data_IF_688169157361
#
_entry.id   IF_688169157361
#
_cell.length_a   1.000
_cell.length_b   1.000
_cell.length_c   1.000
_cell.angle_alpha   90.00
_cell.angle_beta   90.00
_cell.angle_gamma   90.00
#
_symmetry.space_group_name_H-M   'P 1'
#
loop_
_entity.id
_entity.type
_entity.pdbx_description
1 polymer ?
#
# COMPACT_ATOMS: atom_id res chain seq x y z
N UNK A 1 -23.13 -22.14 22.86
CA UNK A 1 -23.84 -22.28 21.79
C UNK A 1 -22.94 -21.29 20.91
N UNK A 2 -22.51 -21.80 19.50
CA UNK A 2 -21.80 -21.14 18.30
C UNK A 2 -22.49 -20.80 17.57
N UNK A 3 -22.28 -19.56 16.66
CA UNK A 3 -22.90 -18.35 16.06
C UNK A 3 -23.11 -19.37 14.38
N UNK A 4 -22.00 -20.08 14.36
CA UNK A 4 -21.39 -20.08 13.08
C UNK A 4 -21.66 -22.04 12.33
N UNK A 5 -23.15 -22.16 13.34
CA UNK A 5 -23.23 -23.92 12.70
C UNK A 5 -23.66 -23.88 11.36
N UNK A 6 -24.05 -22.97 10.67
CA UNK A 6 -24.75 -23.02 9.87
C UNK A 6 -24.09 -22.77 8.24
N UNK A 7 -22.88 -22.52 8.27
CA UNK A 7 -22.19 -21.70 6.81
C UNK A 7 -20.67 -22.42 6.64
N UNK A 8 -20.56 -23.51 7.15
CA UNK A 8 -19.05 -23.86 7.06
C UNK A 8 -18.99 -24.98 6.07
N UNK A 9 -20.03 -25.81 4.96
CA UNK A 9 -19.84 -26.39 4.07
C UNK A 9 -19.98 -25.96 2.71
N UNK A 10 -19.13 -24.72 2.31
CA UNK A 10 -19.00 -24.38 1.29
C UNK A 10 -17.62 -24.33 0.82
N UNK A 11 -16.29 -24.32 1.59
CA UNK A 11 -15.12 -24.32 1.66
C UNK A 11 -14.23 -25.04 1.32
N UNK A 12 -13.96 -25.89 0.31
CA UNK A 12 -12.96 -26.61 0.42
C UNK A 12 -12.23 -27.08 -0.95
N UNK A 13 -12.57 -25.87 -1.63
CA UNK A 13 -11.02 -26.61 -3.07
C UNK A 13 -10.67 -25.32 -4.00
N UNK A 14 -10.62 -24.64 -3.79
CA UNK A 14 -10.15 -22.75 -4.46
C UNK A 14 -9.05 -22.08 -4.02
N UNK A 15 -7.91 -22.41 -4.80
CA UNK A 15 -6.52 -22.20 -4.37
C UNK A 15 -6.41 -20.60 -4.07
N UNK A 16 -5.56 -20.43 -3.16
CA UNK A 16 -5.07 -18.91 -2.80
C UNK A 16 -4.63 -17.95 -4.30
N UNK A 17 -5.57 -16.84 -4.56
CA UNK A 17 -4.56 -16.22 -5.24
C UNK A 17 -5.16 -14.58 -4.82
N UNK A 18 -3.84 -14.05 -4.96
CA UNK A 18 -3.93 -12.92 -4.35
C UNK A 18 -5.25 -11.89 -5.07
N UNK A 19 -6.51 -12.32 -5.25
CA UNK A 19 -7.56 -11.79 -5.22
C UNK A 19 -8.61 -11.28 -4.09
N UNK A 20 -9.11 -10.21 -4.00
CA UNK A 20 -9.39 -9.47 -3.13
C UNK A 20 -10.82 -10.32 -2.53
N UNK A 21 -11.05 -11.11 -3.10
CA UNK A 21 -12.27 -11.84 -2.62
C UNK A 21 -11.95 -12.60 -1.40
N UNK A 22 -11.36 -12.79 -0.74
CA UNK A 22 -10.82 -14.03 0.16
C UNK A 22 -11.25 -13.59 1.43
N UNK A 23 -12.12 -12.42 2.04
CA UNK A 23 -12.35 -11.95 3.25
C UNK A 23 -13.75 -12.17 3.10
N UNK A 24 -14.71 -12.80 3.67
CA UNK A 24 -16.08 -12.90 3.54
C UNK A 24 -16.44 -10.97 2.89
N UNK A 25 -17.68 -11.49 2.42
CA UNK A 25 -18.77 -10.38 2.01
C UNK A 25 -18.94 -9.06 2.92
N UNK A 26 -18.13 -9.33 4.11
CA UNK A 26 -18.27 -8.10 5.26
C UNK A 26 -17.25 -7.21 5.56
N UNK A 27 -15.74 -7.75 5.43
CA UNK A 27 -14.81 -6.49 4.80
C UNK A 27 -13.43 -6.89 4.48
N UNK A 28 -12.55 -5.73 3.44
CA UNK A 28 -11.37 -6.03 3.17
C UNK A 28 -10.55 -6.11 3.71
N UNK A 29 -9.55 -7.09 3.00
CA UNK A 29 -7.87 -7.47 3.33
C UNK A 29 -7.48 -6.58 4.66
N UNK A 30 -7.49 -5.11 4.30
CA UNK A 30 -6.66 -4.19 5.12
C UNK A 30 -7.59 -3.98 6.58
N UNK A 31 -8.73 -4.29 6.31
CA UNK A 31 -9.83 -4.29 7.56
C UNK A 31 -9.20 -5.47 8.37
N UNK A 32 -8.85 -6.62 7.70
CA UNK A 32 -8.93 -8.39 7.92
C UNK A 32 -7.53 -7.93 8.98
N UNK A 33 -6.50 -7.16 7.81
CA UNK A 33 -5.07 -7.40 8.77
C UNK A 33 -5.10 -5.87 9.93
N UNK A 34 -5.94 -5.19 10.09
CA UNK A 34 -6.42 -4.31 11.30
C UNK A 34 -6.40 -5.56 12.40
N UNK A 35 -7.33 -6.46 12.36
CA UNK A 35 -7.33 -7.33 13.03
C UNK A 35 -6.33 -7.85 13.72
N UNK A 36 -5.55 -8.59 13.03
CA UNK A 36 -4.69 -9.68 13.41
C UNK A 36 -3.69 -8.68 14.07
N UNK A 37 -2.81 -7.95 13.55
CA UNK A 37 -1.86 -7.63 14.35
C UNK A 37 -0.68 -8.62 14.05
N UNK A 38 -0.75 -9.80 13.64
CA UNK A 38 0.25 -11.35 13.51
C UNK A 38 0.90 -10.85 12.62
N UNK A 39 2.21 -11.17 12.63
CA UNK A 39 3.40 -11.35 12.39
C UNK A 39 3.70 -12.90 12.01
N UNK A 40 3.49 -13.46 10.48
CA UNK A 40 3.86 -14.82 10.04
C UNK A 40 5.23 -15.26 10.96
N UNK A 41 6.06 -14.50 11.73
CA UNK A 41 7.08 -14.18 12.48
C UNK A 41 7.28 -13.94 13.85
N UNK A 42 5.78 -13.50 14.77
CA UNK A 42 5.60 -13.91 15.81
C UNK A 42 5.35 -15.26 16.36
N UNK A 43 5.72 -16.07 15.94
CA UNK A 43 5.76 -17.66 16.32
C UNK A 43 7.19 -17.41 16.93
N UNK A 44 7.01 -18.50 17.99
CA UNK A 44 8.25 -18.91 18.72
C UNK A 44 9.06 -19.67 17.95
N UNK A 45 10.53 -20.22 17.83
CA UNK A 45 11.00 -21.11 16.94
C UNK A 45 10.28 -22.86 16.58
N UNK A 46 9.63 -22.95 17.90
CA UNK A 46 9.01 -23.91 17.95
C UNK A 46 7.70 -23.98 17.31
N UNK A 47 6.51 -22.90 17.16
CA UNK A 47 5.48 -22.54 16.33
C UNK A 47 5.65 -22.08 14.96
N UNK A 48 7.36 -21.93 14.59
CA UNK A 48 8.26 -21.75 13.06
C UNK A 48 8.10 -22.82 12.86
N UNK A 49 8.51 -24.05 13.73
CA UNK A 49 8.66 -25.27 12.77
C UNK A 49 7.27 -26.13 12.71
N UNK A 50 6.28 -25.67 13.25
CA UNK A 50 4.87 -26.01 13.37
C UNK A 50 4.30 -25.06 11.71
N UNK A 51 4.79 -25.38 10.65
CA UNK A 51 4.51 -24.99 9.59
C UNK A 51 2.72 -25.04 9.26
N UNK A 52 2.33 -24.31 8.81
CA UNK A 52 0.71 -24.32 8.15
C UNK A 52 -0.56 -24.39 9.25
N UNK A 53 -0.44 -23.12 9.88
CA UNK A 53 -1.54 -22.25 10.10
C UNK A 53 -2.35 -21.34 9.28
N UNK A 54 -3.31 -21.67 8.38
CA UNK A 54 -3.59 -20.61 7.49
C UNK A 54 -3.87 -19.71 8.01
N UNK A 55 -3.48 -18.35 7.49
CA UNK A 55 -3.57 -17.04 7.62
C UNK A 55 -4.77 -16.26 8.04
N UNK A 56 -5.85 -17.02 7.39
CA UNK A 56 -7.31 -16.86 7.68
C UNK A 56 -7.96 -17.56 8.87
N UNK A 57 -7.22 -18.54 9.51
CA UNK A 57 -7.81 -19.05 11.02
C UNK A 57 -7.20 -17.63 12.08
N UNK A 58 -5.67 -17.41 11.93
CA UNK A 58 -4.99 -15.84 12.60
C UNK A 58 -6.47 -14.71 12.89
N UNK A 59 -7.22 -14.68 11.20
CA UNK A 59 -8.15 -13.50 11.46
C UNK A 59 -9.11 -13.49 12.19
N UNK A 60 -9.53 -15.10 12.14
CA UNK A 60 -10.68 -15.23 12.36
C UNK A 60 -10.88 -15.35 14.09
N UNK A 61 -9.83 -15.76 14.66
CA UNK A 61 -8.87 -16.00 16.05
C UNK A 61 -9.51 -14.72 16.41
N UNK A 62 -8.76 -13.61 16.37
CA UNK A 62 -8.49 -12.21 16.19
C UNK A 62 -9.93 -11.58 16.10
N UNK A 63 -10.61 -11.85 15.06
CA UNK A 63 -12.30 -11.25 15.13
C UNK A 63 -13.24 -11.62 16.34
N UNK A 64 -13.14 -13.18 16.42
CA UNK A 64 -13.44 -13.84 17.49
C UNK A 64 -13.24 -13.28 18.97
N UNK A 65 -11.74 -13.07 19.13
CA UNK A 65 -11.46 -12.38 20.13
C UNK A 65 -11.64 -10.90 20.49
N UNK A 66 -11.90 -10.03 19.49
CA UNK A 66 -12.42 -8.92 19.53
C UNK A 66 -14.12 -8.88 19.63
N UNK A 67 -14.86 -10.04 18.90
CA UNK A 67 -16.30 -10.24 19.38
C UNK A 67 -16.71 -10.33 20.55
N UNK A 68 -15.93 -11.01 21.45
CA UNK A 68 -15.99 -11.20 22.62
C UNK A 68 -15.63 -10.72 23.99
N UNK A 69 -14.92 -9.47 23.26
CA UNK A 69 -14.32 -8.23 24.42
C UNK A 69 -15.56 -7.32 24.13
N UNK A 70 -15.78 -7.08 22.80
CA UNK A 70 -16.83 -6.17 22.72
C UNK A 70 -18.10 -6.15 22.12
N UNK A 71 -18.74 -7.33 22.45
CA UNK A 71 -20.14 -7.88 22.63
C UNK A 71 -20.52 -8.02 20.84
N UNK A 72 -19.63 -8.65 19.50
CA UNK A 72 -19.63 -8.42 18.24
C UNK A 72 -19.49 -7.69 17.42
N UNK A 73 -19.28 -7.75 15.99
CA UNK A 73 -18.85 -6.91 15.04
C UNK A 73 -19.84 -6.08 14.06
N UNK A 74 -20.89 -5.45 14.76
CA UNK A 74 -21.84 -4.60 14.43
C UNK A 74 -21.26 -3.11 13.90
N UNK A 75 -21.63 -2.50 13.10
CA UNK A 75 -21.14 -0.90 13.07
C UNK A 75 -21.95 -0.50 14.31
N UNK A 76 -23.02 -0.49 15.16
CA UNK A 76 -23.17 -0.06 16.35
C UNK A 76 -22.00 -0.49 17.62
N UNK A 77 -21.37 -1.78 17.34
CA UNK A 77 -20.30 -2.43 18.41
C UNK A 77 -18.84 -1.49 17.92
N UNK A 78 -18.63 -0.99 16.90
CA UNK A 78 -17.44 -0.69 16.42
C UNK A 78 -17.86 0.95 16.76
N UNK A 79 -18.56 1.94 16.76
CA UNK A 79 -18.95 3.32 16.65
C UNK A 79 -18.69 3.16 18.49
N UNK A 80 -19.34 1.91 19.29
CA UNK A 80 -18.93 2.17 20.92
C UNK A 80 -17.57 2.07 20.46
N UNK A 81 -16.41 1.20 20.23
CA UNK A 81 -15.33 0.84 20.46
C UNK A 81 -14.91 2.11 20.57
N UNK A 82 -14.97 2.65 19.13
CA UNK A 82 -14.40 4.09 18.78
C UNK A 82 -14.61 5.20 20.12
N UNK A 83 -15.40 5.11 20.76
CA UNK A 83 -15.94 6.16 22.15
C UNK A 83 -15.06 5.75 23.08
N UNK A 84 -15.09 4.55 23.20
CA UNK A 84 -14.31 3.68 24.73
C UNK A 84 -12.92 2.93 24.55
N UNK A 85 -12.87 2.85 23.48
CA UNK A 85 -11.28 1.68 23.17
C UNK A 85 -10.14 3.08 23.23
N UNK A 86 -8.76 2.46 23.20
CA UNK A 86 -7.43 2.96 23.13
C UNK A 86 -6.71 1.96 22.09
N UNK A 87 -5.74 2.92 21.44
CA UNK A 87 -4.49 2.16 20.77
C UNK A 87 -4.85 0.75 19.51
N UNK A 88 -4.95 -0.44 19.49
CA UNK A 88 -5.32 -1.74 18.55
C UNK A 88 -6.98 -1.81 18.78
N UNK A 89 -7.49 -1.77 19.70
CA UNK A 89 -9.31 -2.00 19.53
C UNK A 89 -9.84 -0.68 18.63
N UNK A 90 -9.39 0.51 18.99
CA UNK A 90 -9.83 1.61 18.25
C UNK A 90 -9.27 1.40 16.89
N UNK A 91 -7.69 1.01 16.29
CA UNK A 91 -7.67 1.53 14.61
C UNK A 91 -8.54 -0.13 14.10
N UNK A 92 -8.35 -0.98 14.93
CA UNK A 92 -9.65 -1.58 14.28
C UNK A 92 -11.15 -1.48 13.91
N UNK A 93 -11.69 -0.29 14.87
CA UNK A 93 -12.88 0.18 15.00
C UNK A 93 -13.27 1.46 13.77
N UNK A 94 -11.59 2.19 13.39
CA UNK A 94 -11.49 3.22 12.22
C UNK A 94 -11.19 2.69 10.96
N UNK A 95 -10.69 1.58 10.87
CA UNK A 95 -10.84 0.81 9.54
C UNK A 95 -12.37 0.06 9.38
N UNK A 96 -12.84 -0.86 10.41
CA UNK A 96 -14.13 -1.02 10.18
C UNK A 96 -14.88 0.17 9.92
N UNK A 97 -15.32 1.12 10.54
CA UNK A 97 -16.05 2.16 10.28
C UNK A 97 -15.81 2.75 8.86
N UNK A 98 -14.71 3.20 8.79
CA UNK A 98 -14.46 3.43 7.28
C UNK A 98 -14.52 2.19 5.87
N UNK A 99 -14.89 1.34 6.29
CA UNK A 99 -15.20 0.99 4.91
C UNK A 99 -17.18 0.33 5.17
N UNK A 100 -17.13 0.94 6.17
CA UNK A 100 -18.94 0.38 6.53
C UNK A 100 -19.84 1.27 5.28
N UNK A 101 -20.99 1.17 5.19
CA UNK A 101 -21.91 1.53 4.25
C UNK A 101 -22.84 3.00 5.21
N UNK A 102 -22.26 2.99 6.64
CA UNK A 102 -23.25 4.26 7.40
C UNK A 102 -22.84 5.39 7.01
N UNK A 103 -23.90 6.25 6.45
CA UNK A 103 -24.02 7.14 6.06
C UNK A 103 -22.80 8.58 6.18
N UNK A 104 -23.02 7.81 8.07
CA UNK A 104 -22.35 9.11 8.90
C UNK A 104 -20.73 9.22 8.85
N UNK A 105 -20.04 7.89 8.69
CA UNK A 105 -18.98 7.29 8.33
C UNK A 105 -17.90 8.68 8.49
N UNK A 106 -18.08 9.62 7.43
CA UNK A 106 -17.23 10.23 7.02
C UNK A 106 -17.11 11.87 8.68
N UNK A 107 -18.37 11.78 9.09
CA UNK A 107 -17.99 12.99 10.24
C UNK A 107 -17.95 12.04 11.33
N UNK A 108 -17.86 10.86 11.64
CA UNK A 108 -17.64 9.66 12.67
C UNK A 108 -15.83 9.42 12.90
N UNK A 109 -15.56 9.75 11.46
CA UNK A 109 -13.74 9.84 11.46
C UNK A 109 -13.09 11.15 11.51
N UNK A 110 -13.54 12.09 11.03
CA UNK A 110 -13.07 13.25 11.25
C UNK A 110 -12.26 13.72 12.32
N UNK A 111 -13.00 13.50 13.66
CA UNK A 111 -12.39 14.05 14.76
C UNK A 111 -10.67 12.80 15.13
N UNK A 112 -10.57 12.32 14.47
CA UNK A 112 -9.31 11.52 14.29
C UNK A 112 -8.76 11.89 13.58
N UNK A 113 -8.91 12.72 12.69
CA UNK A 113 -8.00 13.55 11.93
C UNK A 113 -7.29 14.50 13.02
N UNK A 114 -7.41 14.50 14.07
CA UNK A 114 -6.98 15.65 15.08
C UNK A 114 -6.55 14.53 16.59
N UNK A 115 -6.83 13.41 15.89
CA UNK A 115 -6.22 12.20 17.41
C UNK A 115 -4.60 12.84 18.04
N UNK A 116 -4.14 12.87 18.96
CA UNK A 116 -2.99 12.78 19.58
C UNK A 116 -2.16 11.88 18.86
N UNK A 117 -2.67 10.47 18.61
CA UNK A 117 -2.15 9.37 18.36
C UNK A 117 -2.04 9.44 16.56
N UNK A 118 -0.83 9.16 16.83
CA UNK A 118 0.06 8.85 14.85
C UNK A 118 -0.75 8.04 14.21
N UNK A 119 -1.33 6.35 14.24
CA UNK A 119 -1.82 5.69 14.22
C UNK A 119 -3.31 6.12 13.93
N UNK A 120 -3.77 6.34 14.70
CA UNK A 120 -5.50 6.92 14.99
C UNK A 120 -5.29 8.13 13.71
N UNK A 121 -4.90 9.08 13.60
CA UNK A 121 -4.70 10.23 12.37
C UNK A 121 -4.67 9.56 11.49
N UNK A 122 -3.65 8.12 10.91
CA UNK A 122 -3.02 7.70 9.57
C UNK A 122 -4.34 6.63 9.49
N UNK A 123 -4.66 5.96 10.34
CA UNK A 123 -5.84 4.97 9.97
C UNK A 123 -7.08 5.93 9.26
N UNK A 124 -7.29 7.37 10.42
CA UNK A 124 -9.14 7.83 9.78
C UNK A 124 -8.47 8.40 8.25
N UNK A 125 -7.19 8.92 7.76
CA UNK A 125 -7.00 9.88 6.80
C UNK A 125 -7.02 8.99 5.84
N UNK A 126 -6.41 7.60 5.89
CA UNK A 126 -6.88 6.18 5.04
C UNK A 126 -8.32 6.46 5.09
N UNK A 127 -9.04 5.88 5.64
CA UNK A 127 -10.31 5.70 5.52
C UNK A 127 -11.54 7.08 4.93
N UNK A 128 -10.94 7.74 5.36
CA UNK A 128 -11.38 9.43 4.63
C UNK A 128 -11.21 9.55 3.33
N UNK A 129 -9.63 9.24 2.83
CA UNK A 129 -9.59 8.95 1.48
C UNK A 129 -10.12 7.91 0.39
N UNK A 130 -10.12 6.83 1.02
CA UNK A 130 -11.07 5.70 0.12
C UNK A 130 -12.53 6.60 -0.20
N UNK A 131 -12.97 6.88 1.02
CA UNK A 131 -14.51 7.65 0.71
C UNK A 131 -14.30 8.97 -0.24
N UNK A 132 -12.75 9.95 -0.27
CA UNK A 132 -13.18 10.51 -1.34
C UNK A 132 -12.98 12.25 -0.74
N UNK A 133 -12.84 11.93 0.70
CA UNK A 133 -13.30 12.92 0.92
C UNK A 133 -11.76 13.84 2.03
N UNK A 134 -11.60 14.72 0.40
CA UNK A 134 -10.73 15.89 0.44
C UNK A 134 -9.74 16.77 2.03
N UNK A 135 -10.82 16.57 2.74
CA UNK A 135 -10.32 16.90 4.43
C UNK A 135 -9.73 16.20 4.75
N UNK A 136 -8.76 14.49 4.45
CA UNK A 136 -7.96 14.06 4.95
C UNK A 136 -6.53 14.34 4.28
N UNK A 137 -6.32 15.12 3.17
CA UNK A 137 -5.31 15.41 2.45
C UNK A 137 -4.50 16.27 3.18
N UNK A 138 -4.27 16.92 3.64
CA UNK A 138 -3.37 18.10 4.57
C UNK A 138 -3.05 16.55 5.39
N UNK A 139 -3.72 15.66 6.20
CA UNK A 139 -2.94 14.56 6.60
C UNK A 139 -2.20 13.50 6.13
N UNK A 140 -2.75 12.96 4.95
CA UNK A 140 -2.19 12.14 4.33
C UNK A 140 -0.95 12.91 3.71
N UNK A 141 -0.82 13.92 2.90
CA UNK A 141 0.28 14.47 3.14
C UNK A 141 1.53 14.62 3.83
N UNK A 142 0.61 14.86 5.17
CA UNK A 142 2.17 14.69 6.27
C UNK A 142 2.05 13.14 6.40
N UNK A 143 1.63 12.24 7.06
CA UNK A 143 1.37 10.30 6.77
C UNK A 143 2.32 9.94 5.79
N UNK A 144 2.38 10.70 4.34
CA UNK A 144 3.44 9.87 3.43
C UNK A 144 5.03 10.32 4.06
N UNK A 145 4.74 11.73 4.20
CA UNK A 145 6.29 11.90 4.84
C UNK A 145 7.00 11.69 6.16
N UNK A 146 5.82 11.08 7.30
CA UNK A 146 5.84 10.41 8.35
C UNK A 146 7.01 9.05 8.39
N UNK A 147 8.04 8.43 8.92
CA UNK A 147 8.53 7.53 9.28
C UNK A 147 7.61 6.32 10.18
N UNK A 148 7.51 5.05 9.99
CA UNK A 148 6.52 4.61 11.10
C UNK A 148 7.63 4.96 12.20
N UNK A 149 7.26 5.15 13.51
CA UNK A 149 7.73 5.32 14.87
C UNK A 149 8.38 3.49 15.20
N UNK A 150 9.68 3.97 15.64
CA UNK A 150 9.80 2.72 16.16
C UNK A 150 10.62 2.73 17.58
N UNK A 151 10.76 1.38 18.31
CA UNK A 151 10.48 1.50 19.72
C UNK A 151 12.79 1.53 19.87
N UNK A 152 12.78 1.37 21.13
CA UNK A 152 14.06 1.41 21.84
C UNK A 152 15.23 0.76 21.03
N UNK A 153 14.68 -0.68 20.33
CA UNK A 153 15.33 -1.53 19.27
C UNK A 153 15.41 -0.75 18.04
N UNK A 154 14.88 0.27 17.85
CA UNK A 154 14.39 0.52 16.30
C UNK A 154 13.69 0.01 15.38
N UNK A 155 12.60 -0.92 15.88
CA UNK A 155 11.56 -1.68 15.35
C UNK A 155 10.19 -1.16 15.38
N UNK A 156 10.01 -1.24 14.34
CA UNK A 156 8.45 -0.43 14.02
C UNK A 156 7.08 -1.03 15.17
N UNK A 157 6.10 -0.25 16.07
CA UNK A 157 5.40 -1.34 16.74
C UNK A 157 4.84 -2.42 16.40
N UNK A 158 4.18 -3.69 16.86
CA UNK A 158 4.09 -4.75 16.07
C UNK A 158 2.70 -4.49 15.21
N UNK A 159 1.34 -3.22 16.26
CA UNK A 159 0.69 -3.22 15.69
C UNK A 159 0.59 -2.36 13.97
N UNK A 160 1.72 -1.97 13.94
CA UNK A 160 1.61 -1.37 12.73
C UNK A 160 2.50 -1.96 11.71
N UNK A 161 3.58 -2.80 11.89
CA UNK A 161 4.50 -2.89 10.74
C UNK A 161 3.63 -3.64 9.32
N UNK A 162 2.52 -4.17 9.24
CA UNK A 162 1.65 -5.00 8.20
C UNK A 162 1.27 -3.84 7.36
N UNK A 163 0.37 -2.55 8.13
CA UNK A 163 -0.13 -1.67 7.54
C UNK A 163 0.14 -0.46 6.95
N UNK A 164 1.09 0.50 8.17
CA UNK A 164 1.27 1.70 7.67
C UNK A 164 1.89 1.49 6.50
N UNK A 165 3.23 1.36 5.93
CA UNK A 165 3.88 1.44 4.82
C UNK A 165 3.16 0.62 3.71
N UNK A 166 2.06 -0.57 3.83
CA UNK A 166 1.67 -0.98 2.35
C UNK A 166 0.49 -0.20 2.40
N UNK A 167 -0.44 0.87 3.45
CA UNK A 167 -1.50 1.62 2.93
C UNK A 167 -0.64 2.54 2.13
N UNK A 168 0.36 3.06 2.41
CA UNK A 168 0.81 4.00 1.40
C UNK A 168 1.26 3.71 0.15
N UNK A 169 1.47 2.16 -0.24
CA UNK A 169 1.50 1.90 -1.73
C UNK A 169 0.08 2.03 -2.61
N UNK A 170 -0.80 1.31 -1.28
CA UNK A 170 -2.37 1.08 -2.08
C UNK A 170 -2.92 2.56 -1.91
N UNK A 171 -2.46 3.63 -0.94
CA UNK A 171 -3.49 4.84 -0.95
C UNK A 171 -2.89 5.95 -2.55
N UNK A 172 -1.26 5.54 -2.55
CA UNK A 172 -0.93 5.57 -3.91
C UNK A 172 -1.31 5.66 -4.99
N UNK A 173 -1.71 4.22 -5.30
CA UNK A 173 -2.67 3.58 -6.23
C UNK A 173 -3.73 4.02 -6.29
N UNK A 174 -4.52 4.41 -5.38
CA UNK A 174 -5.93 4.87 -5.22
C UNK A 174 -6.11 6.44 -5.70
N UNK A 175 -5.11 7.09 -5.55
CA UNK A 175 -4.98 8.24 -6.17
C UNK A 175 -4.61 8.76 -7.74
N UNK A 176 -4.08 7.54 -7.96
CA UNK A 176 -4.63 7.26 -9.92
C UNK A 176 -6.03 7.79 -10.35
N UNK A 177 -7.21 7.05 -9.40
CA UNK A 177 -7.71 7.67 -10.12
C UNK A 177 -8.74 8.78 -9.05
N UNK A 178 -8.15 9.50 -8.54
CA UNK A 178 -8.78 10.41 -7.23
C UNK A 178 -9.08 11.43 -8.22
N UNK A 179 -10.19 12.38 -8.36
CA UNK A 179 -10.12 13.42 -8.98
C UNK A 179 -9.77 14.84 -8.76
N UNK A 180 -9.25 14.34 -7.28
CA UNK A 180 -8.64 15.88 -7.13
C UNK A 180 -7.24 16.29 -7.56
N UNK A 181 -7.11 17.38 -7.94
CA UNK A 181 -6.24 18.15 -8.68
C UNK A 181 -4.53 18.06 -7.36
N UNK A 182 -5.14 18.40 -5.91
CA UNK A 182 -4.07 18.58 -4.89
C UNK A 182 -3.11 17.35 -5.29
N UNK A 183 -3.75 16.10 -5.24
CA UNK A 183 -3.10 14.74 -5.58
C UNK A 183 -1.57 14.87 -5.97
N UNK A 184 -1.52 16.02 -6.97
CA UNK A 184 -0.51 15.71 -8.18
C UNK A 184 0.72 16.34 -7.15
N UNK A 185 0.80 17.56 -6.29
CA UNK A 185 1.88 18.03 -5.82
C UNK A 185 2.20 17.24 -4.23
N UNK A 186 0.94 17.02 -3.71
CA UNK A 186 0.96 15.61 -2.80
C UNK A 186 2.14 14.49 -2.83
N UNK A 187 2.17 13.61 -4.20
CA UNK A 187 2.84 12.36 -4.79
C UNK A 187 3.85 12.74 -4.87
N UNK A 188 4.20 14.10 -5.61
CA UNK A 188 5.77 15.11 -6.07
C UNK A 188 6.07 15.11 -4.86
N UNK A 189 5.74 15.70 -4.03
CA UNK A 189 6.86 15.67 -2.79
C UNK A 189 6.97 14.63 -1.29
N UNK A 190 6.11 13.85 -1.91
CA UNK A 190 6.23 11.94 -1.53
C UNK A 190 7.39 11.71 -2.04
N UNK A 191 7.44 11.54 -3.36
CA UNK A 191 8.27 10.74 -4.28
C UNK A 191 10.31 11.96 -4.20
N UNK A 192 9.83 13.08 -3.79
CA UNK A 192 10.88 13.76 -3.34
C UNK A 192 11.55 13.40 -1.75
N UNK A 193 10.71 13.41 -0.86
CA UNK A 193 11.11 13.23 0.02
C UNK A 193 11.64 11.30 0.32
N UNK A 194 11.34 10.32 -0.79
CA UNK A 194 11.50 9.07 -0.58
C UNK A 194 12.56 9.29 -0.97
N UNK A 195 13.19 9.70 -2.00
CA UNK A 195 14.57 10.29 -2.94
C UNK A 195 15.52 10.50 -2.23
N UNK A 196 15.46 11.53 -1.25
CA UNK A 196 16.13 12.13 -0.37
C UNK A 196 16.58 11.16 0.42
N UNK A 197 16.26 10.54 1.39
CA UNK A 197 16.14 9.63 2.18
C UNK A 197 17.11 8.56 1.36
N UNK A 198 17.08 8.26 0.56
CA UNK A 198 17.94 7.10 -0.01
C UNK A 198 18.73 7.03 -1.20
N UNK A 199 19.31 8.14 -1.24
CA UNK A 199 19.90 9.13 -2.75
C UNK A 199 20.86 7.75 -3.18
N UNK A 200 21.08 6.83 -3.25
CA UNK A 200 22.04 6.02 -3.13
C UNK A 200 21.48 4.75 -3.81
N UNK A 201 20.20 4.12 -3.38
CA UNK A 201 19.62 2.87 -3.44
C UNK A 201 18.51 3.15 -4.29
N UNK A 202 17.46 4.61 -4.10
CA UNK A 202 16.53 4.50 -4.38
C UNK A 202 15.59 4.39 -2.72
N UNK A 203 14.46 4.60 -3.02
CA UNK A 203 13.46 4.14 -1.98
C UNK A 203 13.30 2.61 -2.43
N UNK A 204 12.37 2.02 -1.70
CA UNK A 204 11.16 0.61 -1.90
C UNK A 204 10.88 0.43 -3.37
N UNK A 205 11.44 -0.01 -4.02
CA UNK A 205 10.92 -0.54 -5.74
C UNK A 205 9.31 -0.35 -5.91
N UNK A 206 8.54 -1.28 -5.65
CA UNK A 206 6.87 -1.03 -5.02
C UNK A 206 6.55 0.13 -5.07
N UNK A 207 7.13 0.80 -4.00
CA UNK A 207 6.35 2.44 -3.99
C UNK A 207 6.93 3.71 -4.81
N UNK A 208 8.28 3.21 -5.62
CA UNK A 208 8.74 4.02 -6.68
C UNK A 208 7.78 3.39 -7.79
N UNK A 209 7.66 2.35 -8.28
CA UNK A 209 6.74 2.24 -9.31
C UNK A 209 5.60 2.49 -9.65
N UNK A 210 4.57 2.48 -8.38
CA UNK A 210 3.48 2.50 -8.13
C UNK A 210 3.39 4.23 -8.19
N UNK A 211 4.71 5.43 -7.55
CA UNK A 211 4.34 6.51 -7.45
C UNK A 211 4.27 7.34 -8.92
N UNK A 212 5.55 6.52 -9.54
CA UNK A 212 5.75 7.01 -11.11
C UNK A 212 4.50 6.79 -11.86
N UNK A 213 3.66 5.13 -11.78
CA UNK A 213 2.74 5.21 -12.51
C UNK A 213 1.59 5.95 -12.35
N UNK A 214 1.25 6.66 -11.01
CA UNK A 214 0.03 6.96 -10.23
C UNK A 214 0.17 8.69 -11.03
N UNK A 215 1.47 9.20 -10.63
CA UNK A 215 2.29 10.27 -11.38
C UNK A 215 1.68 10.38 -13.18
N UNK A 216 1.62 9.62 -13.86
CA UNK A 216 1.34 9.36 -15.28
C UNK A 216 0.07 9.12 -15.63
N UNK A 217 0.07 8.60 -14.97
CA UNK A 217 -1.59 8.07 -14.97
C UNK A 217 -3.02 9.94 -14.85
N UNK A 218 -2.50 10.53 -13.39
CA UNK A 218 -2.43 11.92 -13.44
C UNK A 218 -2.16 12.91 -14.29
N UNK A 219 -1.24 12.55 -15.45
CA UNK A 219 -0.37 13.54 -16.59
C UNK A 219 0.48 14.22 -16.60
N UNK A 220 1.26 13.79 -15.17
CA UNK A 220 2.41 14.31 -14.93
C UNK A 220 3.64 13.85 -14.93
N UNK A 221 3.84 14.19 -16.48
CA UNK A 221 4.79 13.62 -17.25
C UNK A 221 6.34 14.09 -16.90
N UNK A 222 6.58 15.66 -16.43
CA UNK A 222 7.54 16.41 -16.14
C UNK A 222 7.84 16.04 -14.28
N UNK A 223 7.47 15.24 -14.01
CA UNK A 223 7.60 14.92 -12.28
C UNK A 223 9.09 14.98 -11.78
N UNK A 224 9.43 14.19 -12.43
CA UNK A 224 10.84 14.07 -12.73
C UNK A 224 11.56 14.61 -12.81
N UNK A 225 11.48 16.38 -12.86
CA UNK A 225 12.43 17.49 -13.68
C UNK A 225 13.17 18.31 -12.25
N UNK A 226 14.69 18.15 -12.35
CA UNK A 226 15.05 18.39 -10.85
C UNK A 226 15.16 17.52 -9.71
N UNK A 227 15.01 16.40 -10.10
CA UNK A 227 15.65 15.26 -9.55
C UNK A 227 16.15 14.61 -9.78
N UNK A 228 17.92 14.25 -9.03
CA UNK A 228 18.84 13.89 -9.56
C UNK A 228 18.82 12.37 -9.20
N UNK A 229 17.98 11.78 -10.50
CA UNK A 229 17.70 10.64 -10.53
C UNK A 229 18.99 9.47 -11.09
N UNK A 230 19.69 8.49 -10.80
CA UNK A 230 20.62 8.11 -11.61
C UNK A 230 20.18 7.43 -12.61
N UNK A 231 21.10 7.41 -13.87
CA UNK A 231 20.18 6.86 -15.34
C UNK A 231 19.54 5.57 -15.44
N UNK A 232 19.48 4.50 -14.20
CA UNK A 232 18.57 3.19 -14.36
C UNK A 232 17.28 3.90 -13.30
N UNK A 233 17.54 4.26 -12.64
CA UNK A 233 15.52 5.09 -11.94
C UNK A 233 15.64 5.85 -13.05
N UNK A 234 15.64 6.72 -13.44
CA UNK A 234 15.31 7.96 -14.70
C UNK A 234 14.82 7.07 -16.07
N UNK A 235 14.85 5.75 -16.35
CA UNK A 235 14.56 4.81 -17.18
C UNK A 235 13.39 4.19 -17.25
N UNK A 236 13.25 3.58 -16.02
CA UNK A 236 12.20 2.66 -15.42
C UNK A 236 11.18 3.98 -14.93
N UNK A 237 11.41 4.97 -14.23
CA UNK A 237 10.01 5.65 -14.06
C UNK A 237 9.58 6.59 -15.35
N UNK A 238 10.29 6.67 -16.31
CA UNK A 238 10.16 7.12 -17.52
C UNK A 238 9.10 5.56 -18.42
N UNK A 239 9.15 4.88 -18.05
CA UNK A 239 8.48 3.07 -18.49
C UNK A 239 7.22 3.63 -17.39
N UNK A 240 7.00 3.97 -16.29
CA UNK A 240 6.16 3.67 -15.22
C UNK A 240 5.39 5.11 -15.45
N UNK A 241 5.28 6.24 -16.10
CA UNK A 241 4.91 7.50 -16.17
C UNK A 241 4.37 7.04 -17.66
N UNK A 242 5.13 6.34 -18.21
CA UNK A 242 4.34 6.30 -19.59
C UNK A 242 3.36 4.97 -19.66
N UNK A 243 3.39 4.44 -19.00
CA UNK A 243 2.04 3.12 -18.46
C UNK A 243 1.38 3.99 -18.22
N UNK A 244 1.25 4.71 -16.95
CA UNK A 244 0.24 5.39 -16.07
C UNK A 244 -0.54 6.72 -17.31
N UNK A 245 -0.08 6.80 -18.00
CA UNK A 245 -0.52 7.52 -19.06
C UNK A 245 -1.49 7.00 -20.42
N UNK A 246 -0.76 5.71 -20.14
CA UNK A 246 -1.39 4.75 -21.22
C UNK A 246 -2.64 3.97 -20.41
N UNK A 247 -3.18 4.01 -19.15
CA UNK A 247 -3.81 3.39 -17.97
C UNK A 247 -3.55 2.14 -18.64
N UNK A 248 -2.35 1.34 -18.49
CA UNK A 248 -2.25 -0.12 -18.36
C UNK A 248 -3.22 -1.13 -17.44
N UNK A 249 -3.31 -0.11 -16.36
CA UNK A 249 -4.33 -1.53 -15.38
C UNK A 249 -5.29 -1.22 -15.79
N UNK A 250 -5.98 -0.95 -16.54
CA UNK A 250 -7.31 -1.14 -17.39
C UNK A 250 -7.59 -2.22 -17.85
N UNK A 251 -6.27 -2.53 -18.54
CA UNK A 251 -6.36 -3.48 -19.88
C UNK A 251 -5.46 -4.59 -19.47
N UNK A 252 -4.45 -4.46 -18.47
CA UNK A 252 -3.55 -5.41 -17.95
C UNK A 252 -3.76 -5.86 -16.21
N UNK A 253 -4.04 -7.10 -16.10
CA UNK A 253 -4.01 -7.39 -14.59
C UNK A 253 -2.32 -7.68 -14.17
N UNK A 254 -1.04 -7.96 -15.02
CA UNK A 254 0.16 -7.70 -14.48
C UNK A 254 0.99 -7.04 -15.47
N UNK A 255 0.76 -5.54 -15.26
CA UNK A 255 1.26 -4.59 -16.27
C UNK A 255 2.73 -5.09 -16.49
N UNK A 256 3.81 -5.31 -15.47
CA UNK A 256 5.05 -5.43 -15.36
C UNK A 256 5.66 -6.65 -16.17
N UNK A 257 4.70 -7.96 -16.13
CA UNK A 257 4.74 -9.17 -17.21
C UNK A 257 4.36 -8.45 -18.34
N UNK A 258 3.29 -8.00 -19.07
CA UNK A 258 2.85 -7.28 -19.86
C UNK A 258 3.83 -5.89 -20.92
N UNK A 259 4.53 -5.65 -20.22
CA UNK A 259 5.26 -4.40 -20.92
C UNK A 259 6.68 -5.61 -21.63
N UNK A 260 7.08 -6.91 -21.08
CA UNK A 260 7.79 -8.11 -21.67
C UNK A 260 7.25 -8.64 -23.25
N UNK A 261 6.45 -9.21 -23.05
CA UNK A 261 5.57 -10.13 -23.72
C UNK A 261 4.62 -9.28 -24.73
N UNK A 262 4.49 -8.17 -24.91
CA UNK A 262 2.80 -7.62 -25.40
C UNK A 262 3.50 -6.62 -26.04
N UNK A 263 3.75 -6.85 -27.75
CA UNK A 263 4.52 -6.18 -28.54
C UNK A 263 3.50 -4.60 -28.87
N UNK A 264 2.27 -5.09 -28.98
CA UNK A 264 1.00 -3.90 -28.90
C UNK A 264 1.57 -2.59 -27.57
N UNK A 265 1.76 -3.33 -26.28
CA UNK A 265 2.23 -2.16 -25.38
C UNK A 265 3.03 -1.26 -24.88
N UNK A 266 4.39 -2.42 -25.79
CA UNK A 266 5.65 -2.05 -26.11
C UNK A 266 6.03 -0.49 -26.81
N UNK A 267 4.87 -0.79 -27.83
CA UNK A 267 4.80 -0.18 -29.19
C UNK A 267 4.25 1.12 -28.92
N UNK A 268 3.34 1.43 -28.33
CA UNK A 268 2.22 2.37 -27.49
C UNK A 268 3.07 2.70 -26.15
N UNK A 269 3.83 2.38 -25.39
CA UNK A 269 5.24 3.04 -24.46
C UNK A 269 5.80 3.77 -25.30
N UNK A 270 6.74 3.42 -26.29
CA UNK A 270 7.39 4.19 -26.97
C UNK A 270 6.31 5.06 -27.73
N UNK A 271 5.18 5.29 -28.43
CA UNK A 271 4.96 6.42 -28.90
C UNK A 271 4.71 7.41 -27.83
N UNK A 272 4.44 7.24 -26.82
CA UNK A 272 4.60 7.77 -25.74
C UNK A 272 5.94 8.78 -24.96
N UNK A 273 6.91 7.68 -25.02
CA UNK A 273 8.56 7.68 -25.04
C UNK A 273 8.66 8.99 -25.94
N UNK A 274 8.58 8.66 -27.33
CA UNK A 274 8.11 9.62 -28.13
C UNK A 274 8.17 10.87 -28.29
N UNK A 275 6.78 10.83 -28.34
CA UNK A 275 5.51 11.77 -27.56
C UNK A 275 6.36 12.96 -27.12
N UNK A 276 6.35 12.27 -25.92
CA UNK A 276 6.28 13.31 -24.26
C UNK A 276 7.86 13.68 -23.86
N UNK A 277 9.17 12.84 -24.41
CA UNK A 277 10.05 13.48 -23.90
C UNK A 277 10.90 13.44 -25.59
N UNK A 278 10.71 13.32 -25.90
CA UNK A 278 10.95 13.60 -27.28
C UNK A 278 12.20 12.98 -28.21
N UNK A 279 12.22 11.87 -27.37
CA UNK A 279 13.33 10.51 -27.84
C UNK A 279 13.33 10.15 -29.04
N UNK A 280 14.31 9.67 -29.69
CA UNK A 280 13.79 8.90 -31.24
C UNK A 280 13.53 7.49 -31.01
N UNK A 281 13.63 7.09 -32.18
CA UNK A 281 12.98 5.80 -32.32
C UNK A 281 13.77 4.85 -31.69
N UNK A 282 15.19 4.86 -31.79
CA UNK A 282 16.27 4.18 -31.44
C UNK A 282 16.15 4.37 -29.50
N UNK A 283 16.19 5.29 -29.49
CA UNK A 283 16.16 5.89 -27.88
C UNK A 283 15.20 4.91 -26.70
N UNK A 284 14.13 5.21 -27.54
CA UNK A 284 12.72 4.89 -27.07
C UNK A 284 12.91 3.08 -26.77
N UNK A 285 13.05 2.52 -27.99
CA UNK A 285 13.77 1.35 -27.86
C UNK A 285 14.55 0.32 -27.09
N UNK A 286 15.77 1.40 -26.92
CA UNK A 286 16.63 1.24 -26.08
C UNK A 286 16.33 1.11 -24.30
N UNK A 287 15.11 1.79 -24.37
CA UNK A 287 14.42 2.02 -22.78
C UNK A 287 13.67 1.02 -22.64
N UNK A 288 12.76 0.69 -23.74
CA UNK A 288 11.97 -0.65 -23.16
C UNK A 288 12.17 -1.89 -23.17
N UNK A 289 13.17 -1.84 -23.98
CA UNK A 289 14.12 -3.06 -23.86
C UNK A 289 15.04 -3.65 -22.69
N UNK A 290 15.37 -2.58 -22.05
CA UNK A 290 16.13 -2.31 -20.51
C UNK A 290 14.98 -2.58 -19.53
N UNK A 291 14.10 -2.33 -20.01
CA UNK A 291 13.27 -2.67 -18.96
C UNK A 291 13.58 -4.04 -17.92
N UNK A 292 13.38 -4.89 -18.26
CA UNK A 292 13.84 -6.31 -17.39
C UNK A 292 14.91 -6.10 -16.61
N UNK A 293 16.16 -6.15 -17.53
CA UNK A 293 17.96 -5.78 -16.78
C UNK A 293 17.59 -4.63 -16.22
N UNK A 294 17.00 -3.19 -16.33
CA UNK A 294 17.09 -2.13 -15.07
C UNK A 294 16.23 -2.95 -13.99
N UNK A 295 15.47 -3.87 -14.07
CA UNK A 295 14.45 -4.23 -12.66
C UNK A 295 15.34 -5.17 -12.01
N UNK A 296 15.95 -6.06 -12.50
CA UNK A 296 16.50 -6.78 -12.09
C UNK A 296 17.87 -6.30 -11.09
N UNK A 297 18.57 -5.25 -12.12
CA UNK A 297 20.10 -4.22 -11.19
C UNK A 297 19.74 -3.67 -10.12
N UNK A 298 18.05 -3.11 -10.66
CA UNK A 298 17.63 -2.45 -9.47
C UNK A 298 17.59 -3.00 -7.99
N UNK A 299 17.15 -4.41 -8.19
CA UNK A 299 16.42 -5.14 -7.38
C UNK A 299 17.92 -5.65 -6.45
N UNK A 300 19.35 -5.66 -7.46
CA UNK A 300 20.49 -6.08 -6.69
C UNK A 300 21.24 -5.35 -6.19
N UNK A 301 20.60 -3.74 -6.79
CA UNK A 301 21.30 -2.70 -5.75
C UNK A 301 20.29 -2.28 -4.37
N UNK A 302 19.44 -3.07 -4.29
CA UNK A 302 18.70 -2.86 -2.86
C UNK A 302 18.69 -3.84 -2.06
N UNK A 303 19.00 -4.94 -2.36
CA UNK A 303 19.06 -6.39 -2.07
C UNK A 303 20.67 -6.31 -1.17
N UNK A 304 21.37 -5.52 -1.83
CA UNK A 304 22.68 -5.22 -1.53
C UNK A 304 22.65 -4.63 -0.35
N UNK A 305 21.66 -3.47 -0.39
CA UNK A 305 21.49 -2.41 0.29
C UNK A 305 20.82 -2.87 2.33
N UNK A 306 20.02 -3.80 1.83
CA UNK A 306 19.51 -4.63 3.46
C UNK A 306 20.48 -5.90 4.05
N UNK A 307 21.26 -6.27 2.87
CA UNK A 307 22.23 -6.96 3.80
C UNK A 307 23.56 -6.20 3.88
N UNK A 308 23.95 -5.19 4.05
CA UNK A 308 24.81 -3.81 4.45
C UNK A 308 23.92 -3.66 6.11
N UNK A 309 22.39 -3.58 6.32
CA UNK A 309 22.26 -2.77 7.05
C UNK A 309 21.78 -3.66 8.65
N UNK A 310 21.55 -5.14 7.91
CA UNK A 310 21.52 -6.29 8.67
C UNK A 310 22.93 -6.93 9.59
N UNK A 311 24.14 -6.19 9.11
CA UNK A 311 25.27 -6.54 9.15
C UNK A 311 26.18 -5.58 10.46
N UNK A 312 25.37 -4.40 10.61
CA UNK A 312 25.29 -3.62 11.73
C UNK A 312 24.35 -3.43 12.74
N UNK A 313 23.26 -3.91 12.69
CA UNK A 313 22.60 -3.91 14.22
C UNK A 313 22.49 -5.45 15.14
N UNK A 314 23.89 -5.78 14.92
CA UNK A 314 23.99 -7.03 15.67
C UNK A 314 25.04 -6.50 16.72
N UNK A 315 25.38 -5.26 17.10
CA UNK A 315 26.80 -4.89 17.79
C UNK A 315 25.86 -3.91 18.62
#
# INVERSE_FOLDING_TARGET
>A
MSIWSNTIDIWKDEAFTDDEGYFSHIYPRNVARAFIWVSYDDRTDEEKENHWRPYHELIFEAMDAFALRWGGLSDATFLRVLREAQGADRLVALFAIGHSHLPEADEVLLPFLESPDLFERCASANCLALRKNERALPVLEEYFRTECPVDEMGLPPREVLYWYDHQKVYLTRFFATWGSPEVVPILRRYLFHLWEKHPRYGPDNEIQDVLMYTLGRRGAMGVCHGMPLPGLYRRLAMVYLALGALKADERFADISHEVFVNKQLEQEVRGVLQTVYGLSEEESQTLVDNVASDNLRRNEIYNDHLDYEKLYDTN
#
